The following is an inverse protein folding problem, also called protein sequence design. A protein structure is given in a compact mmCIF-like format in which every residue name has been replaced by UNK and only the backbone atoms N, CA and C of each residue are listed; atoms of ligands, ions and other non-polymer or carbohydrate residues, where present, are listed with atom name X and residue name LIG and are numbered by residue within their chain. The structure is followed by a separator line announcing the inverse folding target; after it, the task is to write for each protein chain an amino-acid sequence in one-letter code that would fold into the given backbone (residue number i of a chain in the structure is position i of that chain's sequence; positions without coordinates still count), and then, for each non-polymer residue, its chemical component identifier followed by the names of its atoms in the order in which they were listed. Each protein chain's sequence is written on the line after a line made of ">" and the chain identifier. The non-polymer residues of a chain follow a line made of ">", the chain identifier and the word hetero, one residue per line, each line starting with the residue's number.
data_IF_859144295985
#
_entry.id   IF_859144295985
#
_cell.length_a   1.000
_cell.length_b   1.000
_cell.length_c   1.000
_cell.angle_alpha   90.00
_cell.angle_beta   90.00
_cell.angle_gamma   90.00
#
_symmetry.space_group_name_H-M   'P 1'
#
loop_
_entity.id
_entity.type
_entity.pdbx_description
1 polymer ?
#
# COMPACT_ATOMS: atom_id res chain seq x y z
N UNK A 1 17.36 -10.22 -16.82
CA UNK A 1 16.27 -8.87 -16.65
C UNK A 1 15.22 -8.79 -15.18
N UNK A 2 15.91 -8.20 -14.44
CA UNK A 2 14.98 -7.73 -13.05
C UNK A 2 13.40 -7.73 -13.14
N UNK A 3 12.63 -8.51 -12.90
CA UNK A 3 11.19 -8.63 -12.58
C UNK A 3 10.84 -6.88 -12.19
N UNK A 4 10.70 -6.07 -12.83
CA UNK A 4 9.93 -4.88 -12.38
C UNK A 4 8.50 -5.56 -11.43
N UNK A 5 8.51 -4.63 -10.05
CA UNK A 5 7.41 -4.99 -9.26
C UNK A 5 6.24 -4.63 -9.27
N UNK A 6 5.41 -5.26 -9.79
CA UNK A 6 3.76 -4.77 -9.79
C UNK A 6 2.92 -5.03 -8.55
N UNK A 7 2.30 -4.56 -8.13
CA UNK A 7 1.50 -4.59 -7.31
C UNK A 7 0.00 -4.74 -7.44
N UNK A 8 -0.64 -5.51 -7.10
CA UNK A 8 -2.21 -5.39 -7.67
C UNK A 8 -3.35 -5.35 -6.28
N UNK A 9 -4.30 -4.74 -6.14
CA UNK A 9 -5.10 -4.50 -5.02
C UNK A 9 -6.10 -5.14 -5.14
N UNK A 10 -6.65 -6.74 -4.68
CA UNK A 10 -8.34 -7.00 -4.78
C UNK A 10 -8.60 -6.48 -3.41
N UNK A 11 -9.96 -5.69 -3.94
CA UNK A 11 -10.86 -5.18 -2.66
C UNK A 11 -12.01 -5.42 -2.57
N UNK A 12 -12.75 -6.21 -3.73
CA UNK A 12 -14.23 -6.73 -3.81
C UNK A 12 -13.74 -8.51 -3.19
N UNK A 13 -14.89 -8.55 -3.02
CA UNK A 13 -14.80 -10.53 -3.29
C UNK A 13 -14.13 -10.95 -4.15
N UNK A 14 -13.37 -12.07 -4.10
CA UNK A 14 -12.71 -12.83 -4.90
C UNK A 14 -13.12 -14.36 -5.06
N UNK A 15 -13.30 -14.95 -6.05
CA UNK A 15 -13.14 -16.30 -6.75
C UNK A 15 -11.65 -16.55 -7.02
N UNK A 16 -11.13 -17.71 -6.96
CA UNK A 16 -10.07 -18.56 -7.78
C UNK A 16 -10.34 -17.92 -9.38
N UNK A 17 -11.29 -18.19 -9.56
CA UNK A 17 -11.89 -18.02 -11.32
C UNK A 17 -11.60 -16.72 -11.46
N UNK A 18 -12.31 -16.00 -10.53
CA UNK A 18 -12.05 -14.10 -11.12
C UNK A 18 -10.44 -13.87 -10.78
N UNK A 19 -9.80 -14.41 -9.90
CA UNK A 19 -7.88 -14.12 -9.89
C UNK A 19 -7.50 -14.44 -10.92
N UNK A 20 -7.72 -15.35 -11.66
CA UNK A 20 -6.71 -15.98 -12.92
C UNK A 20 -6.97 -14.32 -13.82
N UNK A 21 -7.86 -13.68 -13.90
CA UNK A 21 -7.41 -12.31 -14.87
C UNK A 21 -7.12 -11.42 -14.55
N UNK A 22 -7.62 -11.20 -12.58
CA UNK A 22 -7.01 -9.94 -11.99
C UNK A 22 -5.82 -9.99 -11.75
N UNK A 23 -5.31 -10.92 -11.70
CA UNK A 23 -3.41 -10.99 -11.17
C UNK A 23 -2.72 -11.01 -12.28
N UNK A 24 -3.19 -11.15 -13.44
CA UNK A 24 -2.18 -11.40 -14.78
C UNK A 24 -1.38 -10.12 -14.54
N UNK A 25 0.16 -9.96 -14.73
CA UNK A 25 1.22 -9.64 -14.83
C UNK A 25 1.54 -8.63 -13.45
N UNK A 26 0.81 -9.53 -12.37
CA UNK A 26 1.41 -8.76 -10.63
C UNK A 26 2.43 -9.97 -10.05
N UNK A 27 3.13 -9.20 -9.51
CA UNK A 27 4.39 -10.07 -8.57
C UNK A 27 3.65 -10.01 -7.31
N UNK A 28 2.95 -8.74 -6.79
CA UNK A 28 2.58 -9.16 -5.44
C UNK A 28 1.16 -8.54 -5.49
N UNK A 29 0.13 -9.56 -4.66
CA UNK A 29 -1.29 -9.55 -4.78
C UNK A 29 -1.32 -8.96 -3.54
N UNK A 30 -2.38 -7.92 -3.80
CA UNK A 30 -2.85 -7.35 -1.67
C UNK A 30 -4.74 -7.89 -1.87
N UNK A 31 -4.89 -8.11 -0.53
CA UNK A 31 -6.04 -9.04 -0.14
C UNK A 31 -6.82 -7.86 0.78
N UNK A 32 -7.56 -7.13 0.16
CA UNK A 32 -8.04 -5.85 1.21
C UNK A 32 -9.63 -6.36 1.55
N UNK A 33 -9.54 -6.05 3.02
CA UNK A 33 -9.16 -5.61 3.83
C UNK A 33 -9.06 -6.24 5.09
N UNK A 34 -8.40 -6.26 5.90
CA UNK A 34 -8.16 -6.88 7.73
C UNK A 34 -8.69 -5.57 8.26
N UNK A 35 -9.43 -4.96 8.85
CA UNK A 35 -9.76 -4.13 9.52
C UNK A 35 -9.68 -3.74 10.53
N UNK A 36 -9.50 -4.45 11.68
CA UNK A 36 -8.61 -4.54 13.01
C UNK A 36 -9.60 -5.61 13.92
N UNK A 37 -8.85 -6.13 15.11
CA UNK A 37 -9.16 -6.98 15.96
C UNK A 37 -10.22 -7.45 16.04
N UNK A 38 -11.22 -6.68 16.14
CA UNK A 38 -12.73 -6.65 16.22
C UNK A 38 -13.83 -6.63 15.75
N UNK A 39 -13.30 -6.09 14.19
CA UNK A 39 -14.25 -5.93 13.08
C UNK A 39 -13.64 -7.16 12.33
N UNK A 40 -12.98 -7.63 12.47
CA UNK A 40 -12.15 -8.73 11.62
C UNK A 40 -12.03 -8.32 10.21
N UNK A 41 -12.26 -8.97 9.27
CA UNK A 41 -12.12 -8.97 7.60
C UNK A 41 -13.54 -8.83 7.07
N UNK A 42 -12.75 -8.10 5.31
CA UNK A 42 -14.04 -7.61 4.52
C UNK A 42 -13.41 -8.18 3.23
N UNK A 43 -14.69 -8.13 2.30
CA UNK A 43 -14.15 -7.89 0.77
C UNK A 43 -13.22 -9.21 0.36
N UNK A 44 -11.99 -9.23 -0.31
CA UNK A 44 -11.07 -10.42 -0.83
C UNK A 44 -10.17 -10.82 0.27
N UNK A 45 -10.02 -10.00 1.48
CA UNK A 45 -9.10 -10.39 2.58
C UNK A 45 -10.40 -11.90 3.34
N UNK A 46 -11.15 -11.61 3.72
CA UNK A 46 -12.71 -12.32 4.06
C UNK A 46 -12.94 -13.39 3.00
N UNK A 47 -12.86 -13.02 1.64
CA UNK A 47 -13.03 -14.23 1.29
C UNK A 47 -11.79 -15.05 1.34
N UNK A 48 -10.51 -14.90 1.20
CA UNK A 48 -9.56 -15.50 1.46
C UNK A 48 -9.08 -16.23 2.92
N UNK A 49 -10.11 -15.77 3.68
CA UNK A 49 -10.47 -16.35 5.32
C UNK A 49 -11.39 -17.29 5.11
N UNK A 50 -12.09 -17.19 3.90
CA UNK A 50 -12.86 -18.46 3.82
C UNK A 50 -12.56 -19.37 3.27
N UNK A 51 -11.45 -19.24 2.05
CA UNK A 51 -11.57 -19.97 1.10
C UNK A 51 -9.59 -19.98 1.44
N UNK A 52 -8.94 -20.40 2.23
CA UNK A 52 -7.41 -20.29 2.17
C UNK A 52 -6.47 -21.09 0.41
N UNK A 53 -7.48 -21.79 -0.40
CA UNK A 53 -6.63 -21.94 -1.76
C UNK A 53 -6.64 -21.01 -2.77
N UNK A 54 -7.16 -19.63 -1.96
CA UNK A 54 -7.16 -18.46 -3.07
C UNK A 54 -5.72 -18.08 -2.87
N UNK A 55 -5.22 -18.02 -1.34
CA UNK A 55 -3.92 -17.70 -0.88
C UNK A 55 -3.33 -18.59 -1.70
N UNK A 56 -2.86 -20.17 -1.39
CA UNK A 56 -2.05 -21.52 -2.23
C UNK A 56 -2.06 -21.12 -3.99
N UNK A 57 -3.05 -20.84 -4.08
CA UNK A 57 -3.18 -20.58 -5.84
C UNK A 57 -2.41 -19.26 -6.16
N UNK A 58 -2.65 -18.34 -6.29
CA UNK A 58 -1.85 -17.19 -6.01
C UNK A 58 -0.19 -17.64 -5.64
N UNK A 59 0.34 -17.99 -4.18
CA UNK A 59 1.48 -18.11 -4.24
C UNK A 59 2.24 -19.65 -5.39
N UNK A 60 1.65 -19.94 -5.76
CA UNK A 60 1.30 -21.13 -6.65
C UNK A 60 2.07 -20.86 -8.14
N UNK A 61 1.87 -19.72 -8.37
CA UNK A 61 2.10 -18.60 -9.42
C UNK A 61 3.25 -17.65 -9.35
N UNK A 62 4.06 -18.17 -7.91
CA UNK A 62 5.19 -17.78 -7.90
C UNK A 62 5.19 -15.89 -7.10
N UNK A 63 3.82 -15.19 -7.21
CA UNK A 63 3.41 -14.31 -6.82
C UNK A 63 3.69 -14.40 -4.98
N UNK A 64 3.43 -13.23 -4.68
CA UNK A 64 3.17 -12.75 -3.03
C UNK A 64 1.92 -12.47 -2.84
N UNK A 65 1.20 -13.11 -1.65
CA UNK A 65 0.12 -12.67 -0.88
C UNK A 65 0.15 -11.48 -0.01
N UNK A 66 -0.37 -10.48 0.16
CA UNK A 66 -0.13 -9.70 1.14
C UNK A 66 -1.63 -9.30 1.85
N UNK A 67 -1.73 -8.60 3.25
CA UNK A 67 -2.64 -8.58 3.47
C UNK A 67 -2.57 -7.03 3.55
N UNK A 68 -3.81 -6.74 3.01
CA UNK A 68 -4.44 -4.35 3.53
C UNK A 68 -4.86 -4.54 4.79
N UNK A 69 -4.43 -3.70 5.64
CA UNK A 69 -4.79 -3.54 6.71
C UNK A 69 -5.70 -1.57 6.89
N UNK A 70 -6.20 -1.59 7.23
CA UNK A 70 -7.54 -0.14 7.55
C UNK A 70 -8.68 -0.43 6.54
N UNK A 71 -8.11 0.53 5.19
CA UNK A 71 -9.08 0.86 4.50
C UNK A 71 -10.38 2.37 4.95
N UNK A 72 -11.02 2.78 3.92
CA UNK A 72 -11.66 3.59 3.94
C UNK A 72 -12.25 3.97 5.87
N UNK A 73 -12.71 2.70 5.87
CA UNK A 73 -13.85 2.53 7.55
C UNK A 73 -13.09 2.63 8.23
N UNK A 74 -11.87 2.29 8.62
CA UNK A 74 -10.76 2.13 9.93
C UNK A 74 -10.53 3.69 10.29
N UNK A 75 -10.90 3.68 11.68
CA UNK A 75 -10.50 5.23 11.97
C UNK A 75 -9.75 5.00 13.40
N UNK A 76 -8.45 5.16 13.33
CA UNK A 76 -7.38 4.98 14.56
C UNK A 76 -7.62 5.79 15.45
N UNK A 77 -7.48 5.64 16.96
CA UNK A 77 -7.06 6.60 18.25
C UNK A 77 -5.62 7.02 17.94
N UNK A 78 -4.86 7.38 16.56
CA UNK A 78 -3.87 8.05 16.56
C UNK A 78 -2.83 8.94 17.67
N UNK A 79 -3.41 9.14 18.77
CA UNK A 79 -2.66 9.36 20.16
C UNK A 79 -2.29 8.20 20.86
N UNK A 80 -2.87 7.07 20.81
CA UNK A 80 -2.80 5.75 21.73
C UNK A 80 -1.64 4.76 21.27
N UNK A 81 -0.62 4.73 21.81
CA UNK A 81 0.46 4.21 21.65
C UNK A 81 0.40 2.33 21.76
N UNK A 82 -0.63 2.19 22.73
CA UNK A 82 -0.83 0.70 23.10
C UNK A 82 -1.76 0.25 21.70
N UNK A 83 -3.36 0.92 21.51
CA UNK A 83 -3.77 0.19 20.32
C UNK A 83 -2.61 -0.03 19.27
N UNK A 84 -1.79 0.89 18.82
CA UNK A 84 -0.93 0.69 17.70
C UNK A 84 -0.30 -0.58 17.89
N UNK A 85 0.36 -0.45 19.37
CA UNK A 85 1.38 -2.06 19.44
C UNK A 85 -0.10 -3.55 19.06
N UNK A 86 -1.52 -2.97 19.32
CA UNK A 86 -2.24 -4.01 19.81
C UNK A 86 -2.68 -4.60 18.09
N UNK A 87 -2.80 -3.42 17.55
CA UNK A 87 -3.07 -3.37 16.16
C UNK A 87 -1.92 -4.04 15.23
N UNK A 88 -0.57 -3.59 15.42
CA UNK A 88 -0.19 -4.19 14.47
C UNK A 88 0.87 -5.40 14.55
N UNK A 89 0.57 -6.10 15.94
CA UNK A 89 0.84 -7.53 16.84
C UNK A 89 -0.21 -8.50 15.91
N UNK A 90 -1.55 -7.87 16.01
CA UNK A 90 -2.92 -8.52 15.71
C UNK A 90 -2.88 -8.82 14.32
N UNK A 91 -2.14 -7.53 13.56
CA UNK A 91 -2.33 -8.15 12.01
C UNK A 91 -1.39 -9.31 11.33
N UNK A 92 0.00 -8.99 12.07
CA UNK A 92 1.30 -9.64 12.21
C UNK A 92 0.88 -11.48 12.55
N UNK A 93 -0.01 -11.45 13.13
CA UNK A 93 -0.76 -13.07 13.55
C UNK A 93 -1.39 -13.85 12.60
N UNK A 94 -2.40 -12.53 12.33
CA UNK A 94 -3.37 -12.76 11.46
C UNK A 94 -2.95 -13.23 9.94
N UNK A 95 -1.93 -12.72 9.70
CA UNK A 95 -1.25 -12.72 8.62
C UNK A 95 -0.86 -13.62 8.64
N UNK A 96 0.39 -14.44 9.21
CA UNK A 96 0.85 -15.43 9.69
C UNK A 96 0.19 -16.72 9.81
N UNK A 97 -0.65 -16.58 10.51
CA UNK A 97 -1.97 -17.65 10.68
C UNK A 97 -2.82 -18.15 9.07
N UNK A 98 -3.29 -16.88 8.78
CA UNK A 98 -3.84 -17.67 7.43
C UNK A 98 -2.55 -17.42 6.13
N UNK A 99 -1.21 -17.59 6.04
CA UNK A 99 -0.25 -17.84 5.15
C UNK A 99 0.35 -16.55 4.39
N UNK A 100 -0.05 -15.27 4.36
CA UNK A 100 0.22 -14.08 3.50
C UNK A 100 1.83 -14.11 4.04
N UNK A 101 2.61 -13.63 2.99
CA UNK A 101 3.94 -13.27 2.51
C UNK A 101 3.84 -11.92 3.41
N UNK A 102 3.31 -11.10 3.62
CA UNK A 102 3.30 -9.72 4.21
C UNK A 102 1.72 -9.26 4.54
N UNK A 103 2.36 -7.87 4.65
CA UNK A 103 1.09 -6.86 5.65
C UNK A 103 1.44 -5.26 4.68
N UNK A 104 0.12 -4.92 4.33
CA UNK A 104 -0.03 -3.49 4.00
C UNK A 104 -0.49 -2.50 4.40
N UNK A 105 -0.39 -1.43 5.58
CA UNK A 105 -0.78 -0.21 6.24
C UNK A 105 -1.40 0.38 4.80
N UNK A 106 -2.58 0.47 4.68
CA UNK A 106 -3.47 1.37 4.33
C UNK A 106 -4.03 1.97 5.25
N UNK A 107 -3.61 2.81 5.91
CA UNK A 107 -4.41 3.88 6.98
C UNK A 107 -4.86 4.91 6.35
N UNK A 108 -6.29 5.58 6.03
CA UNK A 108 -6.78 6.48 5.04
C UNK A 108 -7.00 7.76 5.90
N UNK A 109 -7.51 7.60 7.22
CA UNK A 109 -8.35 7.99 8.31
C UNK A 109 -7.39 8.62 8.93
N UNK A 110 -6.21 9.50 8.59
CA UNK A 110 -5.05 10.13 9.62
C UNK A 110 -4.90 11.01 9.00
N UNK A 111 -4.03 12.16 9.63
CA UNK A 111 -3.40 13.31 9.12
C UNK A 111 -1.65 12.57 9.50
N UNK A 112 -0.63 12.62 8.22
CA UNK A 112 0.25 12.46 8.64
C UNK A 112 1.19 12.85 9.93
N UNK A 113 1.07 14.11 10.04
CA UNK A 113 2.16 14.67 11.19
C UNK A 113 1.61 14.52 12.86
N UNK A 114 0.29 13.77 12.13
CA UNK A 114 -0.26 13.36 14.09
C UNK A 114 -0.39 11.91 14.17
N UNK A 115 -0.72 11.04 12.91
CA UNK A 115 -0.18 9.41 13.09
C UNK A 115 1.08 8.74 12.96
N UNK A 116 2.31 9.90 13.21
CA UNK A 116 3.66 9.03 12.67
C UNK A 116 3.72 8.25 13.70
N UNK A 117 3.78 8.45 14.83
CA UNK A 117 4.14 7.97 15.97
C UNK A 117 3.30 6.31 16.08
N UNK A 118 1.83 6.47 16.30
CA UNK A 118 1.14 5.33 15.78
C UNK A 118 1.58 4.18 14.81
N UNK A 119 1.85 4.94 13.29
CA UNK A 119 2.10 4.18 12.51
C UNK A 119 3.58 3.58 12.54
N UNK A 120 4.35 4.48 13.47
CA UNK A 120 5.85 3.79 13.61
C UNK A 120 5.20 2.73 14.48
N UNK A 121 4.74 2.81 15.51
CA UNK A 121 4.83 1.85 16.28
C UNK A 121 4.15 0.62 15.82
N UNK A 122 3.09 0.50 15.01
CA UNK A 122 2.17 -0.96 14.99
C UNK A 122 3.02 -1.11 13.80
N UNK A 123 3.87 -0.67 12.84
CA UNK A 123 5.14 -1.36 11.67
C UNK A 123 5.72 -2.08 12.41
N UNK A 124 7.05 -1.54 13.59
CA UNK A 124 7.93 -2.10 14.25
C UNK A 124 7.34 -3.21 14.77
N UNK A 125 6.14 -3.04 15.42
CA UNK A 125 5.62 -4.08 16.85
C UNK A 125 5.28 -5.54 15.03
N UNK A 126 4.58 -5.26 13.85
CA UNK A 126 4.35 -6.22 13.37
C UNK A 126 5.70 -6.99 12.85
N UNK A 127 6.66 -5.92 12.16
CA UNK A 127 7.87 -6.42 11.89
C UNK A 127 8.75 -7.25 12.86
N UNK A 128 8.94 -6.96 13.90
CA UNK A 128 9.40 -7.39 15.30
C UNK A 128 8.75 -8.62 15.82
N UNK A 129 7.77 -8.71 15.78
CA UNK A 129 6.74 -10.01 16.20
C UNK A 129 6.60 -11.12 15.10
N UNK A 130 6.67 -11.10 13.36
CA UNK A 130 7.04 -11.77 12.55
C UNK A 130 8.23 -12.31 12.68
N UNK A 131 9.12 -11.48 12.67
CA UNK A 131 10.94 -12.34 12.96
C UNK A 131 11.27 -12.76 14.11
N UNK A 132 10.27 -12.44 15.08
CA UNK A 132 10.64 -13.68 16.48
C UNK A 132 10.09 -14.83 15.99
N UNK A 133 8.67 -14.89 15.31
CA UNK A 133 8.14 -16.09 14.83
C UNK A 133 8.97 -17.13 13.43
N UNK A 134 10.15 -16.59 13.31
CA UNK A 134 10.99 -17.11 12.72
C UNK A 134 10.98 -17.08 11.03
N UNK A 135 9.19 -15.69 10.71
CA UNK A 135 9.40 -15.29 9.38
C UNK A 135 9.65 -13.92 9.25
N UNK A 136 10.20 -13.29 8.17
CA UNK A 136 9.95 -12.24 8.05
C UNK A 136 9.08 -11.85 6.83
N UNK A 137 7.74 -10.62 7.74
CA UNK A 137 6.84 -10.16 6.61
C UNK A 137 7.41 -9.36 5.89
N UNK A 138 6.72 -9.16 4.49
CA UNK A 138 6.69 -8.14 3.82
C UNK A 138 5.78 -6.50 4.41
N UNK A 139 6.57 -5.99 4.62
CA UNK A 139 5.86 -4.82 5.25
C UNK A 139 5.45 -3.56 4.20
N UNK A 140 4.57 -2.75 3.93
CA UNK A 140 4.19 -2.00 3.06
C UNK A 140 3.12 -1.26 3.16
N UNK A 141 2.82 -0.09 3.02
CA UNK A 141 2.04 1.37 3.76
C UNK A 141 1.73 1.57 2.05
N UNK A 142 0.37 2.18 2.14
CA UNK A 142 -0.39 2.68 1.04
C UNK A 142 -0.79 4.15 0.93
N UNK A 143 0.39 5.52 1.21
CA UNK A 143 -0.11 6.89 2.02
C UNK A 143 -0.61 7.17 0.90
N UNK A 144 -1.81 8.77 0.84
CA UNK A 144 -1.79 9.40 0.21
C UNK A 144 -0.62 10.35 -0.61
N UNK A 145 -0.58 10.67 -1.94
CA UNK A 145 0.36 11.47 -2.38
C UNK A 145 0.62 12.56 -1.95
N UNK A 146 -0.39 13.46 -1.33
CA UNK A 146 -0.42 14.81 -0.67
C UNK A 146 0.30 14.64 0.79
N UNK A 147 0.38 14.01 1.31
CA UNK A 147 0.66 13.43 2.85
C UNK A 147 2.52 12.82 2.90
N UNK A 148 2.52 12.55 1.66
CA UNK A 148 3.87 11.72 1.56
C UNK A 148 5.21 12.16 2.31
N UNK A 149 5.03 14.19 1.87
CA UNK A 149 6.01 14.54 2.33
C UNK A 149 6.77 14.46 4.09
N UNK A 150 5.38 14.44 4.74
CA UNK A 150 5.41 14.21 6.12
C UNK A 150 5.02 12.36 6.56
N UNK A 151 4.85 11.62 5.74
CA UNK A 151 5.10 10.49 5.97
C UNK A 151 6.24 9.95 5.74
N UNK A 152 7.47 10.40 4.89
CA UNK A 152 8.81 9.67 4.49
C UNK A 152 9.55 9.75 5.58
N UNK A 153 9.19 10.04 6.72
CA UNK A 153 9.57 10.19 8.21
C UNK A 153 9.92 8.91 8.60
N UNK A 154 8.76 8.16 8.35
CA UNK A 154 8.12 6.92 9.00
C UNK A 154 9.29 5.63 8.41
N UNK A 155 10.04 6.32 7.42
CA UNK A 155 11.54 5.34 7.18
C UNK A 155 12.60 5.19 8.15
N UNK A 156 13.11 6.49 8.31
CA UNK A 156 13.83 6.91 9.86
C UNK A 156 12.94 5.70 11.14
N UNK A 157 11.52 6.31 11.67
CA UNK A 157 10.98 6.32 12.62
C UNK A 157 10.66 4.54 12.68
N UNK A 158 10.99 3.82 11.94
CA UNK A 158 10.53 2.39 11.44
C UNK A 158 12.18 1.41 11.68
N UNK A 159 12.94 2.19 11.49
CA UNK A 159 14.42 1.55 11.56
C UNK A 159 14.33 1.35 10.21
N UNK A 160 13.55 1.52 9.01
CA UNK A 160 14.03 0.81 7.53
C UNK A 160 12.73 -0.74 7.84
N UNK A 161 12.39 -0.98 8.43
CA UNK A 161 11.30 -2.12 8.42
C UNK A 161 10.17 -1.90 6.86
N UNK A 162 10.25 -0.91 6.38
CA UNK A 162 9.23 -0.98 5.38
C UNK A 162 10.26 -1.22 4.06
N UNK A 163 9.54 -2.08 3.21
CA UNK A 163 9.95 -2.90 2.14
C UNK A 163 9.47 -1.90 0.89
N UNK A 164 8.29 -1.42 0.98
CA UNK A 164 7.90 -0.13 -0.16
C UNK A 164 6.22 0.51 0.28
N UNK A 165 6.45 1.42 -0.55
CA UNK A 165 5.36 2.41 -0.24
C UNK A 165 4.41 2.27 -1.51
N UNK A 166 2.95 1.88 -1.69
CA UNK A 166 2.15 2.23 -2.67
C UNK A 166 1.63 3.23 -2.84
N UNK A 167 2.30 4.45 -2.86
CA UNK A 167 2.05 6.09 -2.63
C UNK A 167 0.74 6.16 -3.87
N UNK A 168 -0.55 6.41 -2.99
CA UNK A 168 -1.47 6.69 -3.63
C UNK A 168 -1.91 8.10 -4.65
N UNK A 169 -1.25 8.06 -5.98
CA UNK A 169 -1.64 9.23 -6.78
C UNK A 169 -3.40 9.40 -7.73
N UNK A 170 -4.12 9.00 -6.91
CA UNK A 170 -5.70 9.28 -7.39
C UNK A 170 -6.24 9.76 -5.95
N UNK A 171 -7.93 10.35 -6.00
CA UNK A 171 -8.96 10.32 -5.77
C UNK A 171 -8.05 11.61 -4.16
N UNK A 172 -7.72 12.74 -4.74
CA UNK A 172 -7.13 13.92 -3.77
C UNK A 172 -6.89 15.08 -4.37
N UNK A 173 -7.74 15.05 -5.55
CA UNK A 173 -9.04 16.39 -6.06
C UNK A 173 -7.82 16.95 -7.25
N UNK A 174 -8.55 18.17 -7.76
CA UNK A 174 -7.63 18.64 -8.89
C UNK A 174 -7.17 20.00 -8.51
N UNK A 175 -6.03 20.16 -8.01
CA UNK A 175 -4.83 21.22 -7.60
C UNK A 175 -3.66 21.02 -8.51
N UNK A 176 -3.35 22.10 -9.13
CA UNK A 176 -1.83 22.50 -9.75
C UNK A 176 -0.57 21.40 -9.19
N UNK A 177 -0.73 21.01 -8.08
CA UNK A 177 0.31 19.92 -7.36
C UNK A 177 0.03 18.89 -7.12
N UNK A 178 -1.01 18.63 -7.31
CA UNK A 178 -1.38 17.37 -7.37
C UNK A 178 -1.93 16.38 -8.58
N UNK A 179 -2.26 17.38 -9.76
CA UNK A 179 -2.71 16.69 -11.04
C UNK A 179 -1.74 15.10 -11.33
N UNK A 180 -2.11 14.05 -11.06
CA UNK A 180 -1.27 13.15 -11.35
C UNK A 180 -1.82 12.61 -12.63
N UNK A 181 -2.50 13.03 -13.59
CA UNK A 181 -3.61 12.81 -14.66
C UNK A 181 -2.40 12.06 -15.63
N UNK A 182 -1.41 12.50 -15.98
CA UNK A 182 -0.13 12.65 -16.55
C UNK A 182 0.99 11.55 -16.36
N UNK A 183 1.84 10.44 -16.74
CA UNK A 183 2.81 10.19 -16.58
C UNK A 183 4.14 11.46 -16.09
N UNK A 184 3.82 12.73 -16.97
CA UNK A 184 5.16 13.13 -16.95
C UNK A 184 5.05 14.52 -15.49
N UNK A 185 3.68 14.36 -15.68
CA UNK A 185 3.50 15.17 -13.86
C UNK A 185 3.92 13.96 -12.71
N UNK A 186 4.06 13.22 -12.55
CA UNK A 186 4.28 12.03 -11.79
C UNK A 186 6.06 12.35 -11.44
N UNK A 187 6.77 12.61 -12.50
CA UNK A 187 8.18 12.89 -12.83
C UNK A 187 8.19 14.87 -12.62
N UNK A 188 9.81 15.62 -12.58
CA UNK A 188 9.41 17.02 -11.82
C UNK A 188 9.36 17.71 -12.86
N UNK A 189 7.74 18.13 -12.97
CA UNK A 189 7.86 19.30 -13.78
C UNK A 189 7.99 20.86 -12.71
N UNK A 190 8.89 21.57 -13.06
CA UNK A 190 9.22 23.32 -12.19
C UNK A 190 7.75 23.78 -12.50
N UNK A 191 6.77 23.38 -11.95
CA UNK A 191 5.51 24.80 -11.79
C UNK A 191 5.92 26.15 -11.51
N UNK A 192 6.21 26.80 -12.36
CA UNK A 192 6.07 28.40 -12.10
C UNK A 192 7.00 28.57 -10.75
N UNK A 193 8.26 27.96 -11.01
CA UNK A 193 9.36 27.83 -9.51
C UNK A 193 8.80 27.59 -8.26
N UNK A 194 8.07 26.71 -8.32
CA UNK A 194 8.17 25.26 -6.83
C UNK A 194 8.25 23.99 -7.64
N UNK A 195 9.01 23.39 -6.83
CA UNK A 195 9.14 22.13 -6.72
C UNK A 195 7.73 21.24 -6.40
N UNK A 196 7.32 20.20 -7.12
CA UNK A 196 6.28 19.71 -6.84
C UNK A 196 7.06 18.34 -5.73
N UNK A 197 6.00 18.69 -4.96
CA UNK A 197 6.82 17.79 -3.16
C UNK A 197 6.05 16.28 -3.52
N UNK A 198 5.47 16.02 -3.93
CA UNK A 198 4.81 14.94 -4.10
C UNK A 198 5.53 13.83 -5.00
N UNK A 199 6.14 14.72 -6.60
CA UNK A 199 6.80 14.13 -7.83
C UNK A 199 7.56 12.89 -7.11
N UNK A 200 7.95 11.71 -7.50
CA UNK A 200 8.55 11.12 -7.59
C UNK A 200 10.33 11.04 -7.11
N UNK A 201 10.55 11.88 -7.82
CA UNK A 201 11.96 12.59 -7.90
C UNK A 201 12.15 13.31 -5.97
N UNK A 202 10.84 14.22 -5.96
CA UNK A 202 11.15 14.71 -4.49
C UNK A 202 11.21 13.91 -3.27
N UNK A 203 10.35 13.14 -4.04
CA UNK A 203 10.10 11.80 -2.92
C UNK A 203 11.40 11.48 -2.16
N UNK A 204 11.99 11.04 -3.59
CA UNK A 204 13.25 9.77 -3.26
C UNK A 204 14.59 10.95 -2.68
N UNK A 205 14.62 12.44 -2.93
CA UNK A 205 15.24 13.46 -2.17
C UNK A 205 15.01 13.81 -0.89
N UNK A 206 13.50 13.37 0.00
CA UNK A 206 13.33 13.07 1.46
C UNK A 206 13.96 12.28 2.09
N UNK A 207 15.07 11.33 1.23
CA UNK A 207 15.47 9.96 2.35
C UNK A 207 14.74 8.64 1.78
N UNK A 208 13.85 8.64 0.98
CA UNK A 208 13.21 7.00 0.92
C UNK A 208 13.92 6.60 -0.08
N UNK A 209 14.34 5.47 -0.38
CA UNK A 209 14.74 4.55 -1.50
C UNK A 209 13.90 4.41 -2.57
N UNK A 210 14.75 5.01 -3.51
CA UNK A 210 13.73 4.89 -5.04
C UNK A 210 13.12 3.73 -5.34
N UNK A 211 13.86 2.44 -4.97
CA UNK A 211 13.37 0.80 -5.09
C UNK A 211 12.40 0.67 -4.37
N UNK A 212 11.90 1.60 -3.16
CA UNK A 212 10.61 1.54 -2.14
C UNK A 212 9.52 2.24 -2.89
N UNK A 213 9.69 2.69 -3.86
CA UNK A 213 8.70 4.04 -4.07
C UNK A 213 7.88 3.12 -5.64
N UNK A 214 6.75 2.37 -5.32
CA UNK A 214 5.58 2.49 -6.01
C UNK A 214 4.54 3.21 -6.14
N UNK A 215 4.50 3.18 -7.67
CA UNK A 215 3.40 4.54 -8.12
C UNK A 215 1.97 3.82 -8.07
N UNK A 216 0.82 4.09 -6.91
CA UNK A 216 -0.48 3.30 -6.97
C UNK A 216 -0.97 4.20 -7.69
N UNK A 217 -1.54 3.76 -9.04
CA UNK A 217 -2.97 4.06 -9.71
C UNK A 217 -4.32 3.44 -10.11
N UNK A 218 -5.46 3.99 -9.48
CA UNK A 218 -6.66 3.10 -10.46
C UNK A 218 -6.61 2.31 -11.71
N UNK A 219 -7.48 1.53 -11.58
CA UNK A 219 -6.83 0.63 -12.79
C UNK A 219 -8.31 0.80 -14.02
N UNK A 220 -9.47 0.86 -13.37
CA UNK A 220 -10.72 1.53 -13.63
C UNK A 220 -11.30 2.67 -13.18
N UNK A 221 -12.53 3.22 -13.87
CA UNK A 221 -12.98 4.04 -13.59
C UNK A 221 -14.03 3.79 -12.21
N UNK A 222 -14.21 2.84 -11.53
CA UNK A 222 -15.14 2.29 -10.48
C UNK A 222 -13.86 2.60 -9.55
N UNK A 223 -12.39 2.54 -9.56
CA UNK A 223 -11.52 2.55 -8.59
C UNK A 223 -11.87 3.97 -7.72
N UNK A 224 -12.54 4.91 -8.44
CA UNK A 224 -12.40 6.57 -8.27
C UNK A 224 -13.46 6.87 -7.56
N UNK A 225 -13.16 7.95 -6.60
CA UNK A 225 -14.26 8.34 -5.97
C UNK A 225 -14.13 10.11 -6.19
N UNK A 226 -13.02 10.92 -7.49
CA UNK A 226 -12.86 11.66 -7.72
C UNK A 226 -12.30 11.75 -8.91
N UNK A 227 -10.86 12.01 -8.81
CA UNK A 227 -9.91 11.77 -10.01
C UNK A 227 -8.55 10.82 -10.22
N UNK A 228 -7.79 11.04 -11.06
CA UNK A 228 -6.69 10.34 -11.22
C UNK A 228 -6.86 9.08 -11.81
N UNK A 229 -7.88 8.70 -13.11
CA UNK A 229 -7.14 7.38 -14.56
C UNK A 229 -6.20 8.11 -14.82
N UNK A 230 -6.04 7.07 -15.72
CA UNK A 230 -4.41 7.17 -16.68
C UNK A 230 -5.17 6.09 -17.54
N UNK A 231 -5.56 6.96 -18.80
CA UNK A 231 -6.07 6.39 -20.17
C UNK A 231 -5.10 5.52 -20.53
N UNK A 232 -4.93 4.25 -21.16
CA UNK A 232 -4.16 3.05 -21.23
C UNK A 232 -2.91 3.93 -22.61
N UNK A 233 -2.78 4.95 -23.33
CA UNK A 233 -2.22 5.75 -24.14
C UNK A 233 -1.24 6.12 -23.65
N UNK A 234 -0.91 6.45 -22.24
CA UNK A 234 0.52 7.08 -21.84
C UNK A 234 1.86 5.61 -21.89
N UNK A 235 1.75 4.96 -21.49
CA UNK A 235 2.51 3.95 -21.29
C UNK A 235 3.41 3.37 -21.93
N UNK A 236 2.81 3.72 -23.66
CA UNK A 236 3.36 3.29 -24.85
C UNK A 236 4.35 3.75 -25.79
N UNK A 237 5.06 5.29 -24.95
CA UNK A 237 5.95 6.09 -25.84
C UNK A 237 6.93 6.26 -24.90
N UNK A 238 7.75 5.53 -24.62
CA UNK A 238 9.17 5.75 -24.13
C UNK A 238 10.56 5.16 -23.70
N UNK A 239 10.05 3.32 -23.83
CA UNK A 239 11.26 2.68 -24.17
C UNK A 239 11.66 2.07 -25.76
N UNK A 240 12.28 2.79 -25.81
CA UNK A 240 13.81 2.46 -27.11
C UNK A 240 14.77 2.69 -26.26
#
# INVERSE_FOLDING_TARGET
>A
MKTQKVVGYCSNWITQESLKSQIEGYTHVIFSFWISPEDGVLGAAEAAANDPELIQYVKSLGKKCILAAGGETYYPNVTDSAQAREYGLALAKYALEYGYDGVDFDIENITASEALNWLSEATVTAAEYSSEQGEKLIISHAPQGPYFPEYSKLEELTHGYIDFYNIQYYNQGAWEYQAYESFEMLFPLKYQNISNPTSIESIASQGVPPEKIVLGKPITENDLSSSGLSTRRHYSSGAK
#
